data_IF_840069718626
#
_entry.id   IF_840069718626
#
_cell.length_a   1.000
_cell.length_b   1.000
_cell.length_c   1.000
_cell.angle_alpha   90.00
_cell.angle_beta   90.00
_cell.angle_gamma   90.00
#
_symmetry.space_group_name_H-M   'P 1'
#
loop_
_entity.id
_entity.type
_entity.pdbx_description
1 polymer ?
#
# COMPACT_ATOMS: atom_id res chain seq x y z
N UNK A 1 -2.04 -5.46 -16.41
CA UNK A 1 -0.86 -3.96 -17.10
C UNK A 1 -1.25 -3.16 -18.16
N UNK A 2 -1.87 -3.94 -19.30
CA UNK A 2 -2.78 -3.25 -20.08
C UNK A 2 -4.04 -1.88 -19.63
N UNK A 3 -4.63 -2.40 -18.69
CA UNK A 3 -6.08 -2.10 -18.14
C UNK A 3 -5.59 -1.24 -17.18
N UNK A 4 -4.43 -1.45 -16.51
CA UNK A 4 -3.79 -0.45 -15.97
C UNK A 4 -3.18 1.32 -16.58
N UNK A 5 -2.77 0.85 -17.68
CA UNK A 5 -2.13 1.75 -18.79
C UNK A 5 -3.50 2.71 -19.32
N UNK A 6 -4.61 2.45 -19.87
CA UNK A 6 -5.37 2.33 -20.28
C UNK A 6 -6.20 3.70 -19.13
N UNK A 7 -6.66 2.91 -17.95
CA UNK A 7 -6.84 3.96 -16.88
C UNK A 7 -6.08 5.25 -16.65
N UNK A 8 -4.59 4.61 -16.17
CA UNK A 8 -3.54 5.78 -16.19
C UNK A 8 -4.00 6.89 -17.52
N UNK A 9 -4.11 6.58 -18.46
CA UNK A 9 -4.15 7.56 -20.02
C UNK A 9 -5.40 8.37 -20.00
N UNK A 10 -6.34 7.62 -19.49
CA UNK A 10 -7.71 8.26 -19.29
C UNK A 10 -7.53 9.34 -18.38
N UNK A 11 -6.84 9.19 -17.17
CA UNK A 11 -6.54 10.45 -16.35
C UNK A 11 -5.97 11.64 -16.78
N UNK A 12 -5.02 11.60 -17.82
CA UNK A 12 -4.25 12.03 -18.09
C UNK A 12 -2.68 11.92 -18.46
N UNK A 13 -2.39 10.97 -17.66
CA UNK A 13 -1.42 10.31 -17.60
C UNK A 13 -0.33 10.12 -18.47
N UNK A 14 0.92 9.63 -18.60
CA UNK A 14 1.50 9.11 -19.87
C UNK A 14 1.82 7.82 -19.46
N UNK A 15 2.11 6.92 -20.48
CA UNK A 15 2.33 5.58 -20.39
C UNK A 15 3.66 5.07 -21.20
N UNK A 16 4.65 4.40 -20.85
CA UNK A 16 5.54 3.78 -21.79
C UNK A 16 5.20 2.89 -22.89
N UNK A 17 3.57 2.43 -22.73
CA UNK A 17 3.52 0.86 -23.49
C UNK A 17 3.42 -0.12 -22.81
N UNK A 18 3.23 -1.41 -23.42
CA UNK A 18 3.00 -2.78 -22.41
C UNK A 18 4.29 -3.50 -22.93
N UNK A 19 4.09 -4.41 -22.09
CA UNK A 19 4.70 -5.73 -22.15
C UNK A 19 4.32 -6.74 -21.08
N UNK A 20 3.83 -7.73 -22.07
CA UNK A 20 3.28 -8.87 -21.73
C UNK A 20 4.50 -10.17 -21.43
N UNK A 21 4.59 -11.44 -20.77
CA UNK A 21 5.32 -13.01 -21.20
C UNK A 21 5.22 -13.06 -19.24
N UNK A 22 4.93 -12.50 -18.22
CA UNK A 22 4.50 -12.73 -17.00
C UNK A 22 3.66 -14.21 -17.15
N UNK A 23 3.67 -15.05 -16.23
CA UNK A 23 2.89 -16.41 -16.43
C UNK A 23 1.73 -15.81 -14.92
N UNK A 24 0.79 -16.33 -15.31
CA UNK A 24 -0.27 -16.35 -14.03
C UNK A 24 0.30 -17.40 -13.08
N UNK A 25 0.23 -17.27 -11.93
CA UNK A 25 0.43 -18.21 -10.76
C UNK A 25 -1.00 -18.37 -10.25
N UNK A 26 -0.85 -20.03 -10.01
CA UNK A 26 -2.32 -20.84 -9.74
C UNK A 26 -2.36 -21.48 -8.81
N UNK A 27 -1.18 -21.76 -7.88
CA UNK A 27 -1.23 -21.54 -6.21
C UNK A 27 0.10 -21.24 -5.96
N UNK A 28 0.22 -21.30 -4.21
CA UNK A 28 1.19 -20.76 -3.69
C UNK A 28 2.68 -21.69 -4.26
N UNK A 29 3.59 -20.41 -4.03
CA UNK A 29 5.03 -21.00 -4.65
C UNK A 29 6.04 -21.01 -3.66
N UNK A 30 6.67 -21.90 -2.86
CA UNK A 30 6.72 -22.41 -1.70
C UNK A 30 8.51 -21.48 -1.69
N UNK A 31 9.05 -21.43 -2.75
CA UNK A 31 10.18 -20.82 -2.88
C UNK A 31 10.31 -18.93 -3.07
N UNK A 32 8.88 -18.44 -3.01
CA UNK A 32 8.76 -17.20 -3.29
C UNK A 32 7.31 -16.63 -2.59
N UNK A 33 7.16 -17.62 -1.28
CA UNK A 33 6.40 -17.50 0.07
C UNK A 33 6.79 -17.01 1.64
N UNK A 34 7.18 -16.15 1.47
CA UNK A 34 7.98 -15.50 2.83
C UNK A 34 7.37 -15.71 3.86
N UNK A 35 6.31 -16.26 4.35
CA UNK A 35 5.06 -16.27 5.20
C UNK A 35 4.05 -15.29 5.32
N UNK A 36 3.29 -15.13 6.10
CA UNK A 36 2.29 -14.60 6.33
C UNK A 36 2.35 -12.85 5.94
N UNK A 37 1.84 -12.15 5.55
CA UNK A 37 2.21 -10.57 5.00
C UNK A 37 2.31 -9.74 6.54
N UNK A 38 1.26 -10.08 7.38
CA UNK A 38 1.28 -9.31 8.81
C UNK A 38 2.11 -9.61 9.55
N UNK A 39 3.22 -10.56 8.70
CA UNK A 39 4.58 -10.98 9.70
C UNK A 39 5.84 -9.93 9.15
N UNK A 40 5.37 -9.49 7.70
CA UNK A 40 6.28 -8.49 7.29
C UNK A 40 6.01 -7.02 7.39
N UNK A 41 4.76 -6.58 8.47
CA UNK A 41 4.30 -5.18 8.35
C UNK A 41 5.19 -4.80 9.70
N UNK A 42 4.76 -3.25 9.70
CA UNK A 42 5.49 -2.95 11.32
C UNK A 42 6.88 -2.86 11.57
N UNK A 43 6.97 -2.96 12.43
CA UNK A 43 8.78 -3.67 12.86
C UNK A 43 9.56 -4.77 12.26
N UNK A 44 8.29 -5.48 12.28
CA UNK A 44 8.83 -7.10 12.18
C UNK A 44 9.86 -7.22 10.80
N UNK A 45 10.01 -6.57 9.81
CA UNK A 45 10.91 -7.11 8.95
C UNK A 45 12.04 -5.95 9.35
N UNK A 46 11.98 -4.89 10.21
CA UNK A 46 13.10 -4.45 10.51
C UNK A 46 14.39 -5.04 11.81
N UNK A 47 15.74 -4.81 11.76
CA UNK A 47 16.14 -5.46 12.68
C UNK A 47 17.10 -4.47 13.12
N UNK A 48 17.86 -4.09 14.83
CA UNK A 48 18.82 -3.43 14.71
C UNK A 48 18.35 -1.72 14.71
N UNK A 49 18.94 -1.59 14.14
CA UNK A 49 18.97 0.14 13.74
C UNK A 49 18.10 0.15 12.55
N UNK A 50 17.22 -0.35 12.40
CA UNK A 50 16.37 -0.08 10.83
C UNK A 50 16.97 -0.83 9.95
N UNK A 51 17.69 -1.68 9.79
CA UNK A 51 18.13 -2.45 8.89
C UNK A 51 17.17 -3.73 8.54
N UNK A 52 17.15 -3.81 7.31
CA UNK A 52 15.59 -4.32 6.61
C UNK A 52 16.49 -6.16 7.07
N UNK A 53 15.80 -6.92 7.53
CA UNK A 53 16.19 -8.35 7.78
C UNK A 53 16.47 -9.24 6.51
N UNK A 54 15.06 -8.94 5.51
CA UNK A 54 15.21 -9.73 4.25
C UNK A 54 15.07 -8.42 3.15
N UNK A 55 15.67 -7.68 2.93
CA UNK A 55 15.73 -6.96 1.93
C UNK A 55 15.39 -7.30 0.65
N UNK A 56 15.67 -8.14 -0.22
CA UNK A 56 14.92 -9.18 -1.26
C UNK A 56 13.29 -9.35 -1.28
N UNK A 57 13.14 -10.11 -0.21
CA UNK A 57 11.50 -10.02 0.22
C UNK A 57 10.65 -9.21 0.40
N UNK A 58 11.07 -8.15 1.15
CA UNK A 58 10.44 -6.53 0.89
C UNK A 58 9.95 -6.08 0.26
N UNK A 59 11.00 -6.06 -0.84
CA UNK A 59 10.44 -5.84 -2.35
C UNK A 59 10.11 -6.67 -2.62
N UNK A 60 10.09 -8.12 -3.23
CA UNK A 60 9.02 -8.95 -3.87
C UNK A 60 7.64 -8.99 -3.76
N UNK A 61 7.23 -8.86 -2.00
CA UNK A 61 6.20 -8.38 -1.41
C UNK A 61 5.17 -7.17 -2.05
N UNK A 62 5.89 -6.25 -2.61
CA UNK A 62 5.61 -5.05 -2.40
C UNK A 62 5.05 -4.01 -1.25
N UNK A 63 5.91 -4.87 -0.30
CA UNK A 63 5.99 -4.14 1.57
C UNK A 63 6.89 -3.45 1.64
N UNK A 64 7.13 -2.43 0.46
CA UNK A 64 8.88 -1.88 0.08
C UNK A 64 9.18 -0.94 1.16
N UNK A 65 7.91 -0.19 1.66
CA UNK A 65 7.96 1.36 2.17
C UNK A 65 7.31 1.80 3.23
N UNK A 66 6.30 0.75 3.61
CA UNK A 66 5.10 1.71 4.66
C UNK A 66 5.47 0.98 5.92
N UNK A 67 5.82 0.98 6.81
CA UNK A 67 5.13 1.10 7.87
C UNK A 67 3.73 1.79 8.32
N UNK A 68 2.71 1.44 8.18
CA UNK A 68 1.25 1.71 8.13
C UNK A 68 0.82 2.62 9.69
N UNK A 69 2.06 1.64 10.64
CA UNK A 69 1.59 2.15 12.19
C UNK A 69 2.73 3.40 12.03
N UNK A 70 3.72 3.56 11.21
CA UNK A 70 4.59 4.19 12.02
C UNK A 70 5.88 3.43 12.42
N UNK A 71 7.24 4.06 12.40
CA UNK A 71 8.22 3.20 13.13
C UNK A 71 7.56 3.17 14.85
N UNK A 72 7.87 1.57 15.25
CA UNK A 72 8.04 0.53 16.83
C UNK A 72 6.38 1.37 16.85
N UNK A 73 5.12 1.53 16.25
CA UNK A 73 3.78 1.61 16.24
C UNK A 73 3.69 3.17 16.49
N UNK A 74 4.54 3.44 16.14
CA UNK A 74 4.39 5.26 16.17
C UNK A 74 4.22 6.64 14.92
N UNK A 75 3.25 6.79 14.42
CA UNK A 75 2.83 7.43 13.24
C UNK A 75 3.70 8.93 13.44
N UNK A 76 5.43 8.70 13.18
CA UNK A 76 5.73 9.99 13.31
C UNK A 76 6.28 10.14 11.80
N UNK A 77 6.08 11.61 11.34
CA UNK A 77 6.17 11.18 10.09
C UNK A 77 7.78 11.75 9.19
N UNK A 78 8.51 12.17 10.46
CA UNK A 78 9.64 12.39 10.22
C UNK A 78 10.65 11.10 10.55
N UNK A 79 10.29 10.79 11.96
CA UNK A 79 10.40 8.90 12.12
C UNK A 79 10.45 7.60 10.91
N UNK A 80 9.40 8.09 9.88
CA UNK A 80 9.22 7.39 9.25
C UNK A 80 10.41 7.59 7.85
N UNK A 81 10.39 9.27 7.64
CA UNK A 81 11.34 9.50 6.67
C UNK A 81 12.70 8.57 6.41
N UNK A 82 13.06 7.60 7.81
CA UNK A 82 14.38 7.40 7.91
C UNK A 82 14.21 6.09 6.99
N UNK A 83 13.08 5.50 7.63
CA UNK A 83 12.39 4.04 6.68
C UNK A 83 12.22 4.43 5.25
N UNK A 84 12.06 5.03 5.17
CA UNK A 84 11.12 5.96 3.51
C UNK A 84 12.72 5.64 2.80
N UNK A 85 13.62 6.33 3.00
CA UNK A 85 14.39 6.03 2.88
C UNK A 85 15.86 4.96 2.30
N UNK A 86 15.92 4.60 3.28
CA UNK A 86 15.95 3.24 3.17
C UNK A 86 15.65 2.36 2.40
N UNK A 87 14.41 2.10 2.54
CA UNK A 87 13.91 1.53 1.50
C UNK A 87 13.71 1.99 -0.18
N UNK A 88 13.41 2.70 -0.18
CA UNK A 88 13.80 3.70 -1.60
C UNK A 88 14.67 3.95 -2.31
N UNK A 89 16.26 4.09 -0.73
CA UNK A 89 17.47 3.74 -1.71
C UNK A 89 18.13 2.64 -1.78
N UNK A 90 17.29 1.09 -1.72
CA UNK A 90 17.80 0.20 -1.55
C UNK A 90 17.09 0.06 -3.43
N UNK A 91 16.60 0.80 -4.24
CA UNK A 91 16.30 0.23 -5.15
C UNK A 91 16.49 1.81 -6.08
N UNK A 92 17.70 2.50 -5.54
CA UNK A 92 18.32 3.32 -6.64
C UNK A 92 17.50 4.86 -6.52
N UNK A 93 16.91 4.87 -5.43
CA UNK A 93 15.71 6.30 -5.74
C UNK A 93 16.39 7.00 -4.89
N UNK A 94 16.44 8.35 -5.14
CA UNK A 94 16.49 10.10 -4.72
C UNK A 94 15.43 10.23 -3.81
N UNK A 95 15.16 11.27 -3.07
CA UNK A 95 14.11 12.40 -2.52
C UNK A 95 13.48 12.60 -3.39
N UNK A 96 13.67 13.44 -4.15
CA UNK A 96 12.46 13.62 -5.59
C UNK A 96 12.01 12.31 -6.31
N UNK A 97 12.49 11.74 -6.53
CA UNK A 97 11.96 10.46 -7.45
C UNK A 97 11.07 9.44 -6.01
N UNK A 98 11.32 9.42 -5.18
CA UNK A 98 10.29 8.77 -3.78
C UNK A 98 9.18 9.73 -3.86
N UNK A 99 9.55 11.07 -3.66
CA UNK A 99 8.32 11.96 -3.42
C UNK A 99 7.23 11.40 -4.85
N UNK A 100 8.26 11.65 -6.13
CA UNK A 100 7.48 11.62 -7.56
C UNK A 100 6.11 10.49 -7.94
N UNK A 101 7.14 9.09 -6.71
CA UNK A 101 6.49 8.00 -7.02
C UNK A 101 5.36 8.13 -6.22
N UNK A 102 5.57 8.58 -5.04
CA UNK A 102 4.55 8.47 -3.79
C UNK A 102 3.45 9.31 -4.10
N UNK A 103 3.25 10.36 -3.93
CA UNK A 103 2.95 11.70 -4.67
C UNK A 103 1.70 11.37 -5.76
N UNK A 104 2.77 11.00 -6.85
CA UNK A 104 1.93 10.35 -7.96
C UNK A 104 1.32 9.47 -7.73
N UNK A 105 1.54 8.13 -7.61
CA UNK A 105 0.22 7.26 -7.24
C UNK A 105 -0.54 8.23 -6.33
N UNK A 106 -0.77 8.30 -5.05
CA UNK A 106 -1.79 9.02 -4.43
C UNK A 106 -2.80 10.22 -4.66
N UNK A 107 -2.46 10.72 -6.17
CA UNK A 107 -2.65 11.52 -7.00
C UNK A 107 -4.72 10.77 -7.43
N UNK A 108 -3.97 10.19 -7.50
CA UNK A 108 -5.42 8.85 -8.45
C UNK A 108 -5.83 7.46 -7.66
N UNK A 109 -7.07 7.33 -7.73
CA UNK A 109 -7.08 6.26 -7.26
C UNK A 109 -7.68 6.65 -5.67
N UNK A 110 -8.39 4.95 -5.01
CA UNK A 110 -8.78 4.99 -3.58
C UNK A 110 -7.88 4.09 -2.87
N UNK A 111 -7.74 4.40 -1.52
CA UNK A 111 -7.84 3.28 -0.85
C UNK A 111 -8.97 2.21 -0.57
N UNK A 112 -9.55 1.05 -0.17
CA UNK A 112 -10.47 0.07 -0.44
C UNK A 112 -10.05 -0.85 1.21
N UNK A 113 -11.46 -1.00 1.39
CA UNK A 113 -11.52 -1.87 3.10
C UNK A 113 -11.25 -1.37 4.38
N UNK A 114 -12.36 -1.11 4.58
CA UNK A 114 -12.38 -0.55 6.33
C UNK A 114 -13.10 -1.15 6.82
N UNK A 115 -12.96 -2.93 6.54
CA UNK A 115 -13.22 -3.97 7.85
C UNK A 115 -13.03 -4.13 8.81
N UNK A 116 -13.47 -4.44 10.23
CA UNK A 116 -12.48 -5.09 10.92
C UNK A 116 -11.62 -6.10 10.42
N UNK A 117 -10.40 -6.04 10.92
CA UNK A 117 -8.93 -7.12 10.81
C UNK A 117 -9.41 -8.52 11.48
N UNK A 118 -10.30 -8.64 13.04
CA UNK A 118 -10.69 -9.27 12.96
C UNK A 118 -11.40 -10.61 12.49
N UNK A 119 -11.92 -9.87 11.54
CA UNK A 119 -13.13 -10.68 9.87
C UNK A 119 -12.16 -11.37 8.97
N UNK A 120 -10.51 -10.72 8.81
CA UNK A 120 -9.54 -11.57 8.12
C UNK A 120 -9.37 -12.86 7.68
N UNK A 121 -10.02 -13.56 7.02
CA UNK A 121 -9.30 -14.98 6.52
C UNK A 121 -8.20 -15.24 6.23
N UNK A 122 -7.95 -16.20 4.96
CA UNK A 122 -6.57 -16.34 4.35
C UNK A 122 -6.12 -15.28 3.18
N UNK A 123 -5.01 -15.12 3.40
CA UNK A 123 -4.31 -13.98 2.57
C UNK A 123 -4.02 -14.45 0.86
N UNK A 124 -4.24 -13.61 0.30
CA UNK A 124 -4.27 -14.28 -1.29
C UNK A 124 -2.68 -14.88 -1.81
N UNK A 125 -1.91 -15.23 -1.42
CA UNK A 125 -0.78 -15.85 -1.65
C UNK A 125 -0.48 -17.20 -0.99
N UNK A 126 -1.21 -17.07 0.13
CA UNK A 126 -0.85 -18.17 1.29
C UNK A 126 -1.97 -19.17 0.95
N UNK A 127 -3.36 -18.83 -0.04
CA UNK A 127 -4.62 -19.50 0.03
C UNK A 127 -4.69 -20.60 -1.80
N UNK A 128 -5.41 -21.27 -1.69
CA UNK A 128 -5.87 -21.97 -2.62
C UNK A 128 -6.28 -21.20 -3.61
N UNK A 129 -6.39 -22.09 -4.84
CA UNK A 129 -6.44 -20.73 -6.03
C UNK A 129 -8.16 -20.12 -6.07
N UNK A 130 -8.43 -20.87 -5.19
CA UNK A 130 -10.16 -20.84 -5.51
C UNK A 130 -10.88 -20.07 -4.36
N UNK A 131 -9.85 -19.27 -3.51
CA UNK A 131 -10.19 -18.32 -2.14
C UNK A 131 -8.95 -17.15 -2.55
N UNK A 132 -7.96 -17.21 -3.96
CA UNK A 132 -6.92 -16.07 -4.06
C UNK A 132 -8.59 -15.26 -4.68
N UNK A 133 -8.92 -14.26 -4.59
CA UNK A 133 -10.12 -13.51 -4.83
C UNK A 133 -9.17 -12.21 -5.05
N UNK A 134 -9.51 -10.64 -5.19
CA UNK A 134 -9.14 -9.33 -4.83
C UNK A 134 -8.87 -8.84 -3.80
N UNK A 135 -8.28 -9.14 -3.13
CA UNK A 135 -7.27 -8.89 -1.53
C UNK A 135 -7.82 -10.51 -0.57
N UNK A 136 -7.77 -10.44 0.39
CA UNK A 136 -7.80 -11.24 1.73
C UNK A 136 -9.53 -11.51 1.48
N UNK A 137 -9.85 -12.85 1.89
CA UNK A 137 -11.48 -13.15 2.43
C UNK A 137 -11.46 -12.34 3.64
N UNK A 138 -12.96 -11.98 3.62
CA UNK A 138 -13.54 -10.87 4.77
C UNK A 138 -15.05 -11.62 5.41
N UNK A 139 -15.04 -11.92 6.67
CA UNK A 139 -16.23 -12.29 6.77
C UNK A 139 -17.17 -11.37 7.12
N UNK A 140 -16.54 -10.23 7.06
CA UNK A 140 -17.43 -8.72 7.85
C UNK A 140 -18.53 -8.40 6.74
N UNK A 141 -19.71 -8.50 6.67
CA UNK A 141 -20.84 -7.80 5.91
C UNK A 141 -20.73 -8.57 4.77
N UNK A 142 -20.68 -8.29 3.30
CA UNK A 142 -20.85 -8.62 2.20
C UNK A 142 -19.10 -8.84 1.93
N UNK A 143 -18.17 -8.50 2.72
CA UNK A 143 -17.10 -9.22 2.90
C UNK A 143 -16.51 -8.88 1.07
N UNK A 144 -16.91 -8.08 0.77
CA UNK A 144 -16.41 -7.32 -0.71
C UNK A 144 -16.24 -5.76 -0.36
N UNK A 145 -15.55 -5.02 -1.57
CA UNK A 145 -15.49 -3.51 -1.48
C UNK A 145 -14.91 -3.21 0.03
N UNK A 146 -15.67 -2.35 0.24
CA UNK A 146 -15.45 -1.69 1.83
C UNK A 146 -15.50 -2.06 2.91
N UNK A 147 -16.15 -3.73 3.07
CA UNK A 147 -16.08 -4.45 4.18
C UNK A 147 -15.10 -5.66 4.00
N UNK A 148 -14.18 -5.35 2.97
CA UNK A 148 -12.72 -6.34 3.14
C UNK A 148 -11.91 -5.60 4.42
N UNK A 149 -10.72 -6.11 4.39
CA UNK A 149 -9.95 -5.54 5.09
C UNK A 149 -8.27 -5.50 4.30
N UNK A 150 -7.87 -4.13 3.87
CA UNK A 150 -6.70 -3.98 3.05
C UNK A 150 -6.00 -2.71 3.13
N UNK A 151 -6.93 -1.91 3.32
CA UNK A 151 -5.66 -0.64 3.61
C UNK A 151 -6.49 -0.13 5.18
N UNK A 152 -7.70 -0.65 5.51
CA UNK A 152 -8.08 -0.11 7.02
C UNK A 152 -9.23 1.03 6.91
N UNK A 153 -9.20 1.84 5.60
CA UNK A 153 -10.18 2.47 5.15
C UNK A 153 -10.14 2.49 3.67
N UNK A 154 -11.52 3.36 3.90
CA UNK A 154 -12.22 3.47 2.71
C UNK A 154 -12.08 5.11 2.16
N UNK A 155 -11.36 5.64 1.03
CA UNK A 155 -10.96 6.79 0.31
C UNK A 155 -10.27 6.92 -0.34
N UNK A 156 -10.08 8.50 -0.83
CA UNK A 156 -9.26 9.13 -1.79
C UNK A 156 -8.41 9.71 -1.08
N UNK A 157 -6.98 10.02 -1.61
CA UNK A 157 -6.14 11.01 -1.40
C UNK A 157 -6.42 12.93 -1.62
N UNK A 158 -7.47 12.33 -2.71
CA UNK A 158 -7.54 13.98 -3.54
C UNK A 158 -9.01 14.37 -3.71
N UNK A 159 -9.03 15.06 -3.90
CA UNK A 159 -10.84 15.49 -4.41
C UNK A 159 -11.09 15.01 -5.70
N UNK A 160 -9.87 14.86 -6.36
CA UNK A 160 -10.23 14.11 -8.08
C UNK A 160 -9.36 12.98 -8.26
N UNK A 161 -9.66 11.87 -7.65
CA UNK A 161 -9.24 10.82 -8.19
C UNK A 161 -9.28 10.35 -9.29
N UNK A 162 -9.75 10.42 -10.16
CA UNK A 162 -9.57 10.25 -11.47
C UNK A 162 -9.18 11.22 -12.33
N UNK A 163 -8.21 11.97 -11.61
CA UNK A 163 -7.25 12.71 -12.62
C UNK A 163 -5.45 12.79 -11.91
N UNK A 164 -5.17 13.23 -13.15
CA UNK A 164 -3.73 12.65 -13.15
C UNK A 164 -2.94 14.80 -12.71
N UNK A 165 -3.25 14.98 -11.65
CA UNK A 165 -2.76 16.45 -11.38
C UNK A 165 -1.85 16.30 -9.82
N UNK A 166 -1.96 18.01 -9.44
CA UNK A 166 -1.35 17.99 -8.17
C UNK A 166 -2.05 17.98 -6.78
N UNK A 167 -3.49 17.73 -7.24
CA UNK A 167 -4.22 17.88 -6.68
C UNK A 167 -3.92 16.85 -4.82
N UNK A 168 -3.19 16.55 -4.83
CA UNK A 168 -2.54 15.92 -3.93
C UNK A 168 -1.76 16.77 -2.59
N UNK A 169 -0.77 17.03 -3.44
CA UNK A 169 0.09 18.20 -2.69
C UNK A 169 -1.21 19.58 -2.34
N UNK A 170 -1.59 20.14 -3.04
CA UNK A 170 -2.93 21.12 -2.63
C UNK A 170 -3.21 20.55 -1.54
N UNK A 171 -4.16 19.70 -1.46
CA UNK A 171 -4.17 18.98 -0.01
C UNK A 171 -3.24 18.85 1.15
N UNK A 172 -2.16 17.93 1.00
CA UNK A 172 -1.25 17.88 1.80
C UNK A 172 -0.58 19.15 2.32
N UNK A 173 -0.61 20.35 2.02
CA UNK A 173 -0.01 21.88 1.83
C UNK A 173 -0.90 22.45 2.65
N UNK A 174 -2.74 22.40 2.07
CA UNK A 174 -3.34 23.41 2.55
C UNK A 174 -4.24 23.12 3.86
N UNK A 175 -3.49 22.03 4.72
CA UNK A 175 -4.49 21.91 5.77
C UNK A 175 -3.33 21.82 6.96
N UNK A 176 -3.90 21.78 8.18
CA UNK A 176 -2.83 21.34 9.15
C UNK A 176 -4.19 19.84 9.50
N UNK A 177 -3.18 18.77 10.14
CA UNK A 177 -3.29 17.47 9.83
C UNK A 177 -3.74 16.87 11.30
N UNK A 178 -4.52 16.45 12.30
CA UNK A 178 -4.72 15.47 13.33
C UNK A 178 -4.63 14.27 13.02
N UNK A 179 -3.99 13.00 13.70
CA UNK A 179 -4.61 11.73 14.08
C UNK A 179 -5.62 11.16 14.23
N UNK A 180 -6.75 10.40 13.80
CA UNK A 180 -7.45 9.91 13.94
C UNK A 180 -7.22 8.25 14.01
N UNK A 181 -7.84 7.65 14.73
CA UNK A 181 -8.39 5.92 14.80
C UNK A 181 -9.70 6.08 13.45
N UNK A 182 -9.56 5.07 11.99
CA UNK A 182 -10.51 4.85 11.74
C UNK A 182 -11.87 3.55 12.67
N UNK A 183 -13.44 3.08 12.79
CA UNK A 183 -13.59 2.22 13.09
C UNK A 183 -13.04 0.95 12.78
N UNK A 184 -11.99 0.50 11.73
CA UNK A 184 -11.43 -0.55 11.44
C UNK A 184 -10.14 -0.45 12.06
N UNK A 185 -9.51 0.57 13.12
CA UNK A 185 -8.47 0.42 13.92
C UNK A 185 -7.49 1.22 13.27
N UNK A 186 -7.11 1.45 11.98
CA UNK A 186 -6.40 1.81 11.16
C UNK A 186 -6.09 3.23 11.89
N UNK A 187 -4.95 4.01 12.03
CA UNK A 187 -4.36 5.47 12.67
C UNK A 187 -4.52 6.10 10.87
N UNK A 188 -5.12 7.21 10.68
CA UNK A 188 -5.35 8.58 9.31
C UNK A 188 -5.11 9.37 10.14
N UNK A 189 -4.72 10.07 8.59
CA UNK A 189 -4.57 11.59 9.20
C UNK A 189 -5.74 12.30 8.33
N UNK A 190 -6.34 13.41 9.52
CA UNK A 190 -7.70 14.04 9.25
C UNK A 190 -7.33 15.26 8.95
N UNK A 191 -7.97 16.16 8.17
CA UNK A 191 -7.50 17.97 7.81
C UNK A 191 -8.29 18.15 8.86
N UNK A 192 -7.63 19.56 9.52
CA UNK A 192 -8.85 20.23 10.16
C UNK A 192 -8.26 21.73 9.84
#
# INVERSE_FOLDING_TARGET
>A
ILAGNVAIESMGGKTFGFSGGRPDIWAPEEDIHWGAEKEWLENERYSGERDLANPLGAVQMGLIYVNPQGPDGNPDPLASAVDIRETFGRMAMNDEETVALVAGGHTFGKGHGAGPDDHVGTEPEGAAMEEMGFGWMSSYASGKGRDTITSGFEGAWTANPTQWDNGYFDLLFGYEWEKVTTPAGAIVWHAI
#
